data_IF_459181771235
#
_entry.id   IF_459181771235
#
_cell.length_a   1.000
_cell.length_b   1.000
_cell.length_c   1.000
_cell.angle_alpha   90.00
_cell.angle_beta   90.00
_cell.angle_gamma   90.00
#
_symmetry.space_group_name_H-M   'P 1'
#
loop_
_entity.id
_entity.type
_entity.pdbx_description
1 polymer ?
#
# COMPACT_ATOMS: atom_id res chain seq x y z
N UNK A 1 -19.70 -25.89 -16.17
CA UNK A 1 -19.17 -25.50 -14.72
C UNK A 1 -18.41 -25.69 -13.96
N UNK A 2 -17.39 -26.84 -14.28
CA UNK A 2 -16.05 -26.63 -13.50
C UNK A 2 -15.10 -25.56 -14.17
N UNK A 3 -14.87 -25.32 -15.77
CA UNK A 3 -14.21 -24.21 -15.97
C UNK A 3 -14.62 -23.02 -15.06
N UNK A 4 -15.83 -21.78 -15.11
CA UNK A 4 -15.73 -21.37 -13.99
C UNK A 4 -15.68 -21.37 -12.42
N UNK A 5 -15.55 -22.33 -12.17
CA UNK A 5 -15.02 -22.84 -10.44
C UNK A 5 -13.61 -22.31 -10.62
N UNK A 6 -13.06 -23.63 -11.38
CA UNK A 6 -11.52 -23.24 -11.61
C UNK A 6 -10.97 -21.65 -11.92
N UNK A 7 -11.16 -21.02 -12.78
CA UNK A 7 -11.25 -19.76 -12.90
C UNK A 7 -11.36 -18.69 -11.72
N UNK A 8 -12.67 -18.76 -10.85
CA UNK A 8 -12.63 -18.17 -9.68
C UNK A 8 -11.72 -18.56 -8.50
N UNK A 9 -11.32 -19.80 -8.73
CA UNK A 9 -10.16 -20.58 -7.67
C UNK A 9 -8.79 -19.72 -7.84
N UNK A 10 -8.64 -19.71 -9.38
CA UNK A 10 -7.20 -19.00 -9.73
C UNK A 10 -6.94 -17.53 -9.52
N UNK A 11 -8.09 -16.74 -9.24
CA UNK A 11 -8.29 -15.05 -9.14
C UNK A 11 -8.41 -15.36 -7.72
N UNK A 12 -8.92 -15.96 -6.80
CA UNK A 12 -8.93 -15.97 -5.57
C UNK A 12 -7.02 -16.17 -4.91
N UNK A 13 -6.59 -17.56 -5.78
CA UNK A 13 -4.97 -17.22 -5.32
C UNK A 13 -4.45 -16.16 -5.59
N UNK A 14 -4.52 -15.57 -7.45
CA UNK A 14 -3.83 -14.53 -7.60
C UNK A 14 -3.91 -13.18 -6.72
N UNK A 15 -5.17 -13.33 -5.88
CA UNK A 15 -5.48 -11.96 -4.81
C UNK A 15 -4.65 -11.97 -3.48
N UNK A 16 -4.66 -13.40 -3.11
CA UNK A 16 -4.38 -14.45 -2.09
C UNK A 16 -2.66 -13.78 -2.13
N UNK A 17 -2.22 -14.06 -2.89
CA UNK A 17 -0.86 -13.90 -3.36
C UNK A 17 -0.23 -12.68 -3.60
N UNK A 18 -1.11 -11.43 -3.82
CA UNK A 18 -0.43 -9.97 -4.05
C UNK A 18 0.37 -9.59 -2.95
N UNK A 19 1.61 -9.32 -3.24
CA UNK A 19 2.73 -8.83 -2.80
C UNK A 19 2.73 -6.89 -2.49
N UNK A 20 1.45 -6.23 -2.93
CA UNK A 20 1.29 -4.83 -2.19
C UNK A 20 1.32 -4.78 -0.96
N UNK A 21 0.82 -5.45 -0.24
CA UNK A 21 0.99 -5.55 1.26
C UNK A 21 2.34 -5.60 2.19
N UNK A 22 2.95 -6.60 1.15
CA UNK A 22 4.60 -6.53 1.79
C UNK A 22 5.26 -5.41 1.07
N UNK A 23 5.06 -4.74 0.00
CA UNK A 23 5.78 -3.64 -0.77
C UNK A 23 5.04 -2.42 0.12
N UNK A 24 3.81 -2.47 0.17
CA UNK A 24 3.60 -1.00 1.37
C UNK A 24 4.29 -0.81 2.66
N UNK A 25 4.55 -1.78 3.64
CA UNK A 25 5.28 -2.81 4.63
C UNK A 25 6.47 -1.88 4.68
N UNK A 26 7.25 -2.49 3.43
CA UNK A 26 8.89 -1.93 3.33
C UNK A 26 8.95 -0.41 2.94
N UNK A 27 7.96 -0.28 2.01
CA UNK A 27 8.14 1.31 2.18
C UNK A 27 7.99 2.52 3.32
N UNK A 28 7.14 1.75 4.31
CA UNK A 28 6.94 2.45 5.33
C UNK A 28 7.61 1.81 6.50
N UNK A 29 8.56 1.33 6.40
CA UNK A 29 10.16 1.46 6.99
C UNK A 29 11.30 1.90 6.35
N UNK A 30 10.75 2.13 4.94
CA UNK A 30 12.04 2.72 4.39
C UNK A 30 11.47 4.74 4.79
N UNK A 31 10.37 4.66 4.80
CA UNK A 31 10.15 6.31 5.46
C UNK A 31 10.34 6.59 6.42
N UNK A 32 9.98 5.85 7.54
CA UNK A 32 11.01 5.82 9.12
C UNK A 32 12.15 5.96 8.85
N UNK A 33 13.05 5.22 8.08
CA UNK A 33 14.13 5.49 8.22
C UNK A 33 14.81 7.22 7.44
N UNK A 34 14.01 7.27 6.81
CA UNK A 34 14.51 8.90 6.08
C UNK A 34 14.11 9.69 6.86
N UNK A 35 12.72 9.97 7.32
CA UNK A 35 12.48 10.73 8.60
C UNK A 35 13.78 10.76 9.45
N UNK A 36 14.24 9.56 10.31
CA UNK A 36 15.19 9.82 11.06
C UNK A 36 16.71 10.50 10.61
N UNK A 37 17.29 10.21 9.52
CA UNK A 37 18.17 10.72 8.24
C UNK A 37 17.83 12.16 8.21
N UNK A 38 16.83 12.61 7.93
CA UNK A 38 16.11 13.74 7.60
C UNK A 38 16.18 14.51 9.11
N UNK A 39 15.86 14.16 10.34
CA UNK A 39 16.20 14.78 11.46
C UNK A 39 17.51 15.04 12.37
N UNK A 40 17.80 13.53 11.96
CA UNK A 40 19.95 13.74 12.38
C UNK A 40 20.70 15.14 11.14
N UNK A 41 20.57 15.09 10.06
CA UNK A 41 21.02 15.81 8.62
C UNK A 41 20.59 17.74 9.10
N UNK A 42 19.14 17.75 9.82
CA UNK A 42 18.91 18.87 10.79
C UNK A 42 19.62 19.37 11.96
N UNK A 43 19.92 18.47 13.00
CA UNK A 43 20.31 18.59 13.67
C UNK A 43 22.01 19.13 13.65
N UNK A 44 22.48 18.06 12.89
CA UNK A 44 23.57 18.91 12.22
C UNK A 44 23.72 20.31 11.15
N UNK A 45 23.08 20.40 10.57
CA UNK A 45 22.96 21.89 9.94
C UNK A 45 22.72 22.87 11.28
N UNK A 46 21.84 22.42 11.97
CA UNK A 46 21.84 23.96 13.08
C UNK A 46 23.37 23.61 14.29
N UNK A 47 23.59 22.78 14.70
CA UNK A 47 24.89 22.44 15.09
C UNK A 47 26.46 22.94 14.07
N UNK A 48 26.06 22.96 13.44
CA UNK A 48 26.95 23.72 11.97
C UNK A 48 27.14 25.29 12.06
N UNK A 49 26.14 26.21 12.37
CA UNK A 49 25.77 26.95 12.35
C UNK A 49 27.01 28.00 12.90
N UNK A 50 26.94 29.09 12.60
CA UNK A 50 28.14 30.26 12.65
C UNK A 50 27.41 31.27 14.03
N UNK A 51 28.29 30.94 15.20
CA UNK A 51 27.82 31.75 16.30
C UNK A 51 28.14 33.35 16.36
N UNK A 52 27.38 33.83 17.06
CA UNK A 52 27.40 35.48 16.46
C UNK A 52 29.01 36.19 17.56
N UNK A 53 29.88 36.50 16.94
CA UNK A 53 31.22 37.02 17.65
C UNK A 53 32.39 35.82 17.76
N UNK A 54 32.16 35.12 16.99
CA UNK A 54 33.15 33.54 16.61
C UNK A 54 34.01 34.07 15.64
N UNK A 55 35.21 34.36 15.80
CA UNK A 55 36.43 35.16 15.02
C UNK A 55 36.89 33.24 14.40
N UNK A 56 36.67 33.08 13.37
CA UNK A 56 37.03 32.23 12.14
C UNK A 56 38.14 32.31 11.76
N UNK A 57 39.21 31.49 11.16
CA UNK A 57 40.07 31.75 10.33
C UNK A 57 39.50 31.29 8.59
N UNK A 58 39.81 31.75 7.69
CA UNK A 58 39.50 30.98 6.13
C UNK A 58 39.41 29.92 6.04
N UNK A 59 40.34 29.50 6.38
CA UNK A 59 40.10 27.41 6.55
C UNK A 59 38.64 26.99 7.04
N UNK A 60 38.68 27.48 8.62
CA UNK A 60 37.66 27.18 9.09
C UNK A 60 36.18 27.65 8.51
N UNK A 61 36.08 29.08 7.81
CA UNK A 61 34.91 29.40 7.46
C UNK A 61 34.45 28.51 6.20
N UNK A 62 35.71 28.29 5.57
CA UNK A 62 35.33 27.12 4.06
C UNK A 62 34.95 25.81 3.97
N UNK A 63 35.63 25.62 5.43
CA UNK A 63 35.04 24.06 6.13
C UNK A 63 33.85 24.11 6.38
N UNK A 64 33.65 24.69 7.32
CA UNK A 64 31.85 24.76 7.12
C UNK A 64 30.78 25.05 6.00
N UNK A 65 31.19 25.98 5.65
CA UNK A 65 30.24 26.48 4.81
C UNK A 65 30.32 25.33 3.48
N UNK A 66 31.20 24.79 3.24
CA UNK A 66 31.27 23.34 1.89
C UNK A 66 30.22 22.15 2.73
N UNK A 67 30.88 21.93 4.22
CA UNK A 67 30.29 21.09 4.75
C UNK A 67 28.68 21.01 4.90
N UNK A 68 28.11 22.53 5.28
CA UNK A 68 26.37 22.88 5.16
C UNK A 68 25.80 22.58 3.96
N UNK A 69 26.92 23.30 2.60
CA UNK A 69 26.23 23.31 1.26
C UNK A 69 25.59 21.45 1.41
N UNK A 70 26.90 20.77 1.77
CA UNK A 70 26.65 19.18 1.68
C UNK A 70 25.41 18.57 2.14
N UNK A 71 24.98 18.95 3.47
CA UNK A 71 24.06 18.66 4.12
C UNK A 71 22.48 19.33 3.77
N UNK A 72 22.97 20.83 3.22
CA UNK A 72 21.25 21.13 2.37
C UNK A 72 21.48 20.00 1.08
N UNK A 73 22.26 19.76 0.18
CA UNK A 73 21.97 18.85 -0.57
C UNK A 73 21.29 17.73 -0.53
N UNK A 74 21.87 17.13 0.77
CA UNK A 74 21.55 15.47 1.61
C UNK A 74 20.17 16.06 1.96
N UNK A 75 19.32 16.95 2.47
CA UNK A 75 18.08 17.23 3.01
C UNK A 75 17.47 17.36 1.73
N UNK A 76 17.87 18.34 0.77
CA UNK A 76 17.06 18.04 -0.52
C UNK A 76 16.92 16.94 -1.26
N UNK A 77 17.74 15.24 -1.29
CA UNK A 77 17.76 14.56 -1.72
C UNK A 77 16.95 13.60 -0.84
N UNK A 78 16.88 13.62 0.31
CA UNK A 78 15.87 13.27 1.47
C UNK A 78 14.64 13.62 1.19
N UNK A 79 14.33 14.92 0.90
CA UNK A 79 12.70 15.34 0.52
C UNK A 79 12.48 14.68 -0.29
N UNK A 80 13.26 14.82 -1.80
CA UNK A 80 12.65 14.30 -3.06
C UNK A 80 12.34 13.08 -2.53
N UNK A 81 13.70 12.05 -2.12
CA UNK A 81 13.12 10.75 -1.87
C UNK A 81 11.55 10.52 -0.90
N UNK A 82 11.25 10.81 -0.27
CA UNK A 82 10.08 11.26 0.95
C UNK A 82 8.89 11.38 -0.24
N UNK A 83 9.20 12.28 -1.12
CA UNK A 83 7.75 12.56 -2.06
C UNK A 83 7.92 11.26 -3.15
N UNK A 84 8.24 10.61 -3.25
CA UNK A 84 8.54 9.38 -4.30
C UNK A 84 7.57 8.33 -3.54
N UNK A 85 8.62 8.32 -2.09
CA UNK A 85 8.24 7.09 -1.69
C UNK A 85 6.69 7.33 -1.37
N UNK A 86 6.30 8.54 -1.21
CA UNK A 86 4.46 8.73 -0.99
C UNK A 86 3.45 8.75 -2.23
N UNK A 87 4.33 8.76 -2.94
CA UNK A 87 3.74 8.73 -4.66
C UNK A 87 3.37 7.03 -5.03
N UNK A 88 4.65 6.25 -4.78
CA UNK A 88 4.53 4.87 -4.60
C UNK A 88 3.43 4.18 -3.99
N UNK A 89 3.67 4.78 -2.37
CA UNK A 89 2.83 4.47 -1.47
C UNK A 89 1.28 4.67 -1.88
N UNK A 90 1.15 5.80 -2.42
CA UNK A 90 -0.66 5.90 -2.98
C UNK A 90 -0.68 5.52 -4.02
N UNK A 91 -0.14 4.90 -4.87
CA UNK A 91 -0.32 3.81 -6.32
C UNK A 91 -0.46 2.27 -5.57
N UNK A 92 0.40 1.99 -4.61
CA UNK A 92 -0.48 0.72 -3.89
C UNK A 92 -1.57 0.77 -3.46
N UNK A 93 -1.79 2.03 -2.56
CA UNK A 93 -2.93 1.72 -2.32
C UNK A 93 -4.24 1.80 -2.88
N UNK A 94 -3.73 2.77 -4.16
CA UNK A 94 -4.63 2.80 -5.12
C UNK A 94 -5.09 1.19 -5.92
N UNK A 95 -3.88 0.47 -6.19
CA UNK A 95 -4.29 -1.33 -6.43
C UNK A 95 -4.83 -1.96 -5.49
N UNK A 96 -4.24 -2.16 -4.21
CA UNK A 96 -5.36 -2.44 -3.20
C UNK A 96 -6.65 -2.17 -3.22
N UNK A 97 -6.93 -0.98 -3.48
CA UNK A 97 -8.58 -0.88 -3.21
C UNK A 97 -9.36 -1.47 -4.42
N UNK A 98 -8.60 -1.30 -5.98
CA UNK A 98 -9.01 -1.65 -7.13
C UNK A 98 -9.37 -3.04 -6.58
N UNK A 99 -8.08 -4.45 -6.00
CA UNK A 99 -8.39 -5.21 -5.39
C UNK A 99 -10.17 -5.92 -4.67
N UNK A 100 -9.54 -4.73 -3.34
CA UNK A 100 -11.07 -4.66 -2.39
C UNK A 100 -12.14 -4.56 -3.68
N UNK A 101 -12.46 -3.94 -3.98
CA UNK A 101 -13.61 -3.71 -4.67
C UNK A 101 -14.13 -4.57 -6.18
N UNK A 102 -13.27 -5.86 -6.38
CA UNK A 102 -13.59 -7.01 -7.31
C UNK A 102 -13.57 -7.91 -6.33
N UNK A 103 -13.25 -7.80 -5.07
CA UNK A 103 -13.35 -9.31 -4.10
C UNK A 103 -15.04 -9.07 -3.28
N UNK A 104 -15.52 -7.69 -3.10
CA UNK A 104 -16.49 -7.21 -3.53
C UNK A 104 -17.61 -7.63 -4.35
N UNK A 105 -17.30 -7.60 -5.45
CA UNK A 105 -18.45 -7.86 -6.65
C UNK A 105 -18.27 -9.45 -6.91
N UNK A 106 -16.86 -9.83 -6.23
CA UNK A 106 -17.30 -11.94 -6.32
C UNK A 106 -17.92 -12.60 -5.21
N UNK A 107 -17.82 -11.48 -4.16
CA UNK A 107 -18.62 -12.17 -2.58
C UNK A 107 -20.05 -11.49 -3.28
N UNK A 108 -20.86 -10.83 -3.71
CA UNK A 108 -22.18 -10.40 -3.91
C UNK A 108 -22.46 -11.20 -5.50
N UNK A 109 -22.11 -11.67 -6.31
CA UNK A 109 -22.27 -12.87 -6.83
C UNK A 109 -22.58 -14.20 -6.41
N UNK A 110 -21.35 -14.54 -5.61
CA UNK A 110 -21.66 -15.73 -4.95
C UNK A 110 -23.20 -16.08 -4.09
N UNK A 111 -23.12 -14.80 -3.42
CA UNK A 111 -24.72 -14.89 -2.54
C UNK A 111 -25.75 -14.97 -3.62
N UNK A 112 -25.45 -13.68 -4.64
CA UNK A 112 -27.19 -14.35 -5.88
C UNK A 112 -27.04 -15.85 -5.99
N UNK A 113 -25.98 -16.49 -6.57
CA UNK A 113 -25.86 -17.70 -6.56
C UNK A 113 -26.43 -18.98 -5.45
N UNK A 114 -26.30 -18.60 -4.72
CA UNK A 114 -26.89 -19.20 -3.04
C UNK A 114 -27.83 -19.09 -3.27
N UNK A 115 -28.28 -17.75 -3.33
CA UNK A 115 -30.37 -17.83 -3.65
C UNK A 115 -30.78 -18.26 -4.40
N UNK A 116 -30.15 -18.12 -5.53
CA UNK A 116 -30.61 -19.07 -6.70
C UNK A 116 -30.80 -20.28 -6.94
N UNK A 117 -29.68 -21.04 -5.90
CA UNK A 117 -29.71 -22.64 -5.99
C UNK A 117 -30.68 -23.06 -4.96
N UNK A 118 -30.89 -21.82 -3.92
CA UNK A 118 -31.88 -22.53 -3.02
C UNK A 118 -33.80 -22.28 -3.48
N UNK A 119 -33.41 -21.16 -4.27
CA UNK A 119 -35.07 -20.80 -4.98
C UNK A 119 -35.31 -22.11 -5.90
N UNK A 120 -34.15 -22.46 -6.30
CA UNK A 120 -34.27 -23.72 -7.45
C UNK A 120 -34.38 -24.99 -6.49
N UNK A 121 -33.93 -25.35 -5.34
CA UNK A 121 -34.30 -26.74 -4.25
C UNK A 121 -35.62 -26.20 -4.16
N UNK A 122 -36.07 -25.13 -3.38
CA UNK A 122 -37.56 -24.91 -3.00
C UNK A 122 -38.83 -25.35 -4.31
N UNK A 123 -38.31 -24.74 -5.11
CA UNK A 123 -39.23 -24.89 -6.48
C UNK A 123 -39.33 -26.42 -7.09
N UNK A 124 -37.96 -27.41 -6.45
CA UNK A 124 -37.86 -28.56 -6.78
C UNK A 124 -38.92 -29.36 -5.80
N UNK A 125 -39.04 -29.15 -4.58
CA UNK A 125 -39.78 -29.56 -3.73
C UNK A 125 -41.10 -29.27 -3.82
N UNK A 126 -41.44 -27.88 -4.23
CA UNK A 126 -42.86 -27.78 -4.52
C UNK A 126 -43.96 -28.71 -5.33
N UNK A 127 -42.96 -28.74 -6.86
CA UNK A 127 -43.05 -29.73 -8.08
C UNK A 127 -43.52 -31.02 -7.15
N UNK A 128 -42.11 -31.62 -6.86
CA UNK A 128 -42.39 -33.00 -5.83
C UNK A 128 -43.61 -33.44 -4.99
N UNK A 129 -44.14 -32.32 -4.54
CA UNK A 129 -44.98 -32.27 -3.24
C UNK A 129 -46.53 -32.19 -4.44
N UNK A 130 -46.83 -31.80 -5.12
CA UNK A 130 -47.50 -31.37 -6.17
C UNK A 130 -47.88 -33.16 -6.98
N UNK A 131 -46.63 -33.28 -7.41
CA UNK A 131 -46.77 -34.86 -7.93
C UNK A 131 -46.69 -36.38 -7.56
N UNK A 132 -46.54 -36.30 -5.48
CA UNK A 132 -47.26 -37.25 -5.15
C UNK A 132 -48.70 -37.15 -4.17
N UNK A 133 -49.51 -36.11 -4.65
CA UNK A 133 -50.81 -35.96 -4.27
C UNK A 133 -51.55 -36.50 -5.58
N UNK A 134 -50.66 -36.87 -6.97
CA UNK A 134 -52.31 -38.05 -7.52
C UNK A 134 -51.51 -39.28 -7.73
N UNK A 135 -52.17 -40.23 -6.95
CA UNK A 135 -52.31 -41.72 -6.70
C UNK A 135 -54.05 -41.69 -6.36
#
# INVERSE_FOLDING_TARGET
>A
MKKKKYQLLNLLKKIKKNKLSLNLNTLSLEKKKLERISEDLKEMLEKSSFNEGEILNSSQLRQTSSFRENLQEKLEISTNREIHLEKEMNDYLGEINKIKKQKEKIDKKIKEEAQMIEKIKDLRKDHNFKTKVMI
#
